data_IF_753699993887
#
_entry.id   IF_753699993887
#
_cell.length_a   1.000
_cell.length_b   1.000
_cell.length_c   1.000
_cell.angle_alpha   90.00
_cell.angle_beta   90.00
_cell.angle_gamma   90.00
#
_symmetry.space_group_name_H-M   'P 1'
#
loop_
_entity.id
_entity.type
_entity.pdbx_description
1 polymer ?
#
# COMPACT_ATOMS: atom_id res chain seq x y z
N UNK A 1 3.73 -10.41 1.37
CA UNK A 1 4.44 -10.39 2.78
C UNK A 1 6.20 -9.88 2.92
N UNK A 2 6.49 -9.48 3.76
CA UNK A 2 8.04 -8.98 4.06
C UNK A 2 8.69 -10.19 3.51
N UNK A 3 9.73 -9.63 3.06
CA UNK A 3 10.64 -10.70 2.59
C UNK A 3 10.72 -11.69 1.23
N UNK A 4 9.45 -11.39 1.14
CA UNK A 4 9.44 -12.70 -0.37
C UNK A 4 9.92 -12.20 -2.01
N UNK A 5 10.36 -10.38 -1.76
CA UNK A 5 10.94 -10.28 -2.91
C UNK A 5 10.45 -9.25 -3.85
N UNK A 6 9.10 -9.05 -3.50
CA UNK A 6 7.96 -8.16 -3.96
C UNK A 6 8.67 -6.72 -4.81
N UNK A 7 9.68 -6.53 -3.97
CA UNK A 7 10.93 -4.97 -4.48
C UNK A 7 11.84 -5.25 -5.38
N UNK A 8 11.92 -6.57 -5.43
CA UNK A 8 13.09 -6.96 -6.71
C UNK A 8 11.87 -7.57 -7.89
N UNK A 9 11.00 -7.87 -7.67
CA UNK A 9 10.25 -8.41 -8.81
C UNK A 9 9.91 -7.08 -9.68
N UNK A 10 9.07 -5.96 -8.77
CA UNK A 10 8.64 -4.37 -9.43
C UNK A 10 9.97 -3.71 -10.21
N UNK A 11 11.17 -3.98 -9.39
CA UNK A 11 12.30 -3.44 -10.07
C UNK A 11 12.76 -3.80 -11.04
N UNK A 12 12.82 -5.70 -11.44
CA UNK A 12 12.60 -5.56 -12.75
C UNK A 12 11.90 -5.81 -13.64
N UNK A 13 10.62 -5.11 -13.02
CA UNK A 13 9.25 -4.63 -14.00
C UNK A 13 9.73 -3.64 -14.69
N UNK A 14 9.87 -2.86 -14.02
CA UNK A 14 10.30 -1.63 -14.31
C UNK A 14 12.01 -1.51 -15.13
N UNK A 15 13.07 -2.01 -15.02
CA UNK A 15 14.01 -2.07 -16.03
C UNK A 15 13.73 -2.60 -17.10
N UNK A 16 12.24 -3.89 -17.56
CA UNK A 16 12.29 -4.09 -18.51
C UNK A 16 11.24 -3.24 -18.91
N UNK A 17 10.91 -1.81 -18.72
CA UNK A 17 10.26 -0.68 -19.64
C UNK A 17 8.86 -0.74 -18.75
N UNK A 18 8.44 -1.87 -18.35
CA UNK A 18 7.09 -1.89 -17.94
C UNK A 18 6.74 -0.31 -16.32
N UNK A 19 5.45 0.23 -16.95
CA UNK A 19 5.05 1.04 -15.73
C UNK A 19 4.70 0.56 -14.62
N UNK A 20 5.35 0.99 -13.04
CA UNK A 20 4.94 0.43 -12.34
C UNK A 20 4.63 1.33 -10.80
N UNK A 21 3.46 1.30 -10.41
CA UNK A 21 3.40 2.54 -9.36
C UNK A 21 3.24 1.65 -8.16
N UNK A 22 4.14 2.56 -7.12
CA UNK A 22 3.81 2.07 -5.84
C UNK A 22 2.52 2.84 -4.93
N UNK A 23 1.78 1.92 -4.75
CA UNK A 23 0.44 2.32 -3.99
C UNK A 23 0.88 2.68 -2.73
N UNK A 24 1.83 2.29 -2.03
CA UNK A 24 1.73 2.70 -0.54
C UNK A 24 3.00 4.57 -1.06
N UNK A 25 3.59 4.20 -1.78
CA UNK A 25 3.50 5.53 -2.20
C UNK A 25 2.74 6.80 -2.31
N UNK A 26 2.00 6.13 -3.18
CA UNK A 26 0.61 7.79 -3.76
C UNK A 26 -0.21 7.51 -2.52
N UNK A 27 -0.08 6.78 -1.65
CA UNK A 27 -1.09 7.01 -0.15
C UNK A 27 -0.08 7.79 0.57
N UNK A 28 0.97 8.36 0.47
CA UNK A 28 1.67 9.38 1.06
C UNK A 28 2.07 10.51 0.49
N UNK A 29 1.61 9.94 -0.71
CA UNK A 29 1.56 11.97 -1.82
C UNK A 29 -0.08 12.07 -1.52
N UNK A 30 -0.92 11.44 -1.62
CA UNK A 30 -2.41 12.15 -0.99
C UNK A 30 -2.48 13.35 0.27
N UNK A 31 -1.66 12.82 1.26
CA UNK A 31 -1.27 14.21 2.09
C UNK A 31 -0.30 14.84 1.83
N UNK A 32 0.16 15.42 0.67
CA UNK A 32 1.49 16.53 0.28
C UNK A 32 0.00 17.80 0.02
N UNK A 33 0.80 19.13 0.87
CA UNK A 33 0.22 19.60 0.43
C UNK A 33 -0.57 20.26 -0.77
N UNK A 34 -1.81 20.79 -0.85
CA UNK A 34 -2.83 20.61 -2.13
C UNK A 34 -3.60 19.61 -2.50
N UNK A 35 -3.85 18.78 -1.98
CA UNK A 35 -4.34 17.12 -1.93
C UNK A 35 -5.98 17.26 -1.53
N UNK A 36 -6.75 17.10 -1.90
CA UNK A 36 -8.34 17.69 -1.78
C UNK A 36 -9.05 16.90 -0.47
N UNK A 37 -8.34 15.67 -0.02
CA UNK A 37 -8.31 15.12 1.49
C UNK A 37 -8.13 15.84 2.84
N UNK A 38 -7.26 17.03 2.38
CA UNK A 38 -6.38 17.23 3.65
C UNK A 38 -7.55 17.98 4.40
N UNK A 39 -8.64 19.17 3.66
CA UNK A 39 -9.38 19.69 4.60
C UNK A 39 -10.63 18.40 5.05
N UNK A 40 -10.84 17.57 4.64
CA UNK A 40 -11.52 16.63 5.41
C UNK A 40 -10.91 15.80 6.53
N UNK A 41 -9.63 15.95 6.46
CA UNK A 41 -8.71 15.39 7.30
C UNK A 41 -8.71 16.43 8.45
N UNK A 42 -8.74 17.54 8.22
CA UNK A 42 -8.91 18.75 9.18
C UNK A 42 -10.06 19.01 9.84
N UNK A 43 -10.82 18.40 9.19
CA UNK A 43 -11.90 18.53 10.18
C UNK A 43 -12.78 17.41 10.84
N UNK A 44 -11.96 16.05 10.11
CA UNK A 44 -12.08 14.99 11.16
C UNK A 44 -11.08 14.67 11.64
N UNK A 45 -9.73 14.88 11.87
CA UNK A 45 -8.62 14.73 13.27
C UNK A 45 -8.13 16.16 13.38
N UNK A 46 -8.85 17.18 13.52
CA UNK A 46 -8.27 18.33 14.00
C UNK A 46 -7.98 19.29 12.96
N UNK A 47 -8.09 20.22 12.83
CA UNK A 47 -6.96 21.57 11.70
C UNK A 47 -5.79 21.75 12.00
N UNK A 48 -5.22 21.20 13.18
CA UNK A 48 -3.67 21.57 13.72
C UNK A 48 -2.83 20.24 13.24
N UNK A 49 -3.45 19.55 12.69
CA UNK A 49 -2.96 18.18 12.10
C UNK A 49 -1.57 18.76 10.74
N UNK A 50 -2.14 19.93 10.24
CA UNK A 50 -1.73 20.75 9.62
C UNK A 50 -0.62 21.89 9.83
N UNK A 51 0.68 21.96 9.52
CA UNK A 51 1.17 23.45 10.12
C UNK A 51 1.07 24.43 9.08
N UNK A 52 1.65 25.25 9.26
CA UNK A 52 1.47 26.70 8.67
C UNK A 52 2.33 26.85 6.75
N UNK A 53 2.79 25.91 7.16
CA UNK A 53 3.55 25.53 5.69
C UNK A 53 2.38 24.75 4.23
N UNK A 54 1.51 24.15 5.47
CA UNK A 54 0.29 23.23 4.42
C UNK A 54 0.62 21.57 4.84
N UNK A 55 1.80 21.56 5.24
CA UNK A 55 2.44 20.48 5.64
C UNK A 55 1.53 19.35 6.51
N UNK A 56 0.88 18.19 6.16
CA UNK A 56 0.73 16.74 7.39
C UNK A 56 1.48 16.64 8.32
N UNK A 57 1.59 16.75 9.63
CA UNK A 57 1.52 16.27 10.66
C UNK A 57 0.94 15.18 11.19
N UNK A 58 2.08 13.80 9.81
CA UNK A 58 1.96 13.04 9.87
C UNK A 58 1.58 12.26 11.01
N UNK A 59 2.32 12.08 11.92
CA UNK A 59 2.70 11.47 13.21
C UNK A 59 1.68 11.92 13.88
N UNK A 60 0.90 13.15 14.00
CA UNK A 60 -0.31 13.37 15.05
C UNK A 60 -1.62 12.56 14.10
N UNK A 61 -1.76 12.76 13.04
CA UNK A 61 -2.32 12.29 12.32
C UNK A 61 -2.54 10.90 12.57
N UNK A 62 -1.93 10.23 12.53
CA UNK A 62 -1.37 8.98 12.98
C UNK A 62 -1.82 8.52 13.98
N UNK A 63 -1.10 9.22 14.97
CA UNK A 63 -1.06 9.37 16.42
C UNK A 63 -3.41 9.36 17.08
N UNK A 64 -3.99 10.13 16.31
CA UNK A 64 -5.69 10.76 16.56
C UNK A 64 -6.03 9.42 15.56
N UNK A 65 -5.79 8.70 14.60
CA UNK A 65 -6.24 8.02 13.58
C UNK A 65 -6.52 6.32 14.41
N UNK A 66 -5.18 6.14 14.77
CA UNK A 66 -4.95 4.90 14.59
C UNK A 66 -5.28 4.80 16.27
N UNK A 67 -5.80 5.78 17.09
CA UNK A 67 -6.15 5.47 18.14
C UNK A 67 -7.36 4.87 18.71
N UNK A 68 -8.10 4.41 17.72
CA UNK A 68 -9.83 3.62 17.86
C UNK A 68 -9.69 3.31 16.29
N UNK A 69 -9.91 1.90 16.28
CA UNK A 69 -10.72 0.93 15.01
C UNK A 69 -11.78 2.49 14.05
N UNK A 70 -12.55 2.76 14.73
CA UNK A 70 -13.68 3.81 13.88
C UNK A 70 -12.41 4.92 13.51
N UNK A 71 -11.49 5.89 14.06
CA UNK A 71 -10.65 6.62 13.52
C UNK A 71 -10.08 6.13 12.37
N UNK A 72 -8.98 4.96 12.67
CA UNK A 72 -8.93 4.05 11.15
C UNK A 72 -9.73 3.79 10.08
N UNK A 73 -10.73 3.64 9.96
CA UNK A 73 -11.93 3.90 9.13
C UNK A 73 -12.45 4.99 8.73
N UNK A 74 -12.36 6.05 9.53
CA UNK A 74 -12.29 7.33 8.65
C UNK A 74 -11.14 8.02 8.11
N UNK A 75 -10.05 7.44 8.45
CA UNK A 75 -8.99 8.16 7.98
C UNK A 75 -8.66 7.16 6.32
N UNK A 76 -9.12 5.78 6.38
CA UNK A 76 -9.41 5.68 5.34
C UNK A 76 -10.10 5.46 4.59
N UNK A 77 -11.51 5.99 4.66
CA UNK A 77 -12.97 6.09 4.10
C UNK A 77 -12.48 8.20 3.45
N UNK A 78 -11.33 8.69 3.83
CA UNK A 78 -11.15 9.44 3.43
C UNK A 78 -10.32 9.66 2.28
N UNK A 79 -9.17 8.76 3.03
CA UNK A 79 -8.17 8.92 2.15
C UNK A 79 -7.69 7.90 0.68
N UNK A 80 -8.70 6.85 1.01
CA UNK A 80 -8.88 5.81 -0.34
C UNK A 80 -9.03 6.70 -1.30
N UNK A 81 -10.44 7.53 -1.56
CA UNK A 81 -10.81 7.91 -2.70
C UNK A 81 -10.13 9.11 -3.41
N UNK A 82 -9.32 9.68 -3.09
CA UNK A 82 -7.97 10.06 -3.52
C UNK A 82 -6.82 9.20 -3.83
N UNK A 83 -6.54 8.27 -3.25
CA UNK A 83 -5.40 6.92 -3.73
C UNK A 83 -5.83 6.52 -4.56
N UNK A 84 -7.50 6.21 -4.90
CA UNK A 84 -7.87 5.48 -6.37
C UNK A 84 -7.77 6.01 -7.49
N UNK A 85 -8.33 7.81 -7.44
CA UNK A 85 -8.28 8.61 -8.33
C UNK A 85 -6.89 8.84 -8.71
N UNK A 86 -5.97 9.07 -7.91
CA UNK A 86 -4.32 8.88 -8.48
C UNK A 86 -3.90 7.56 -9.58
N UNK A 87 -4.21 6.56 -9.16
CA UNK A 87 -4.21 5.13 -9.45
C UNK A 87 -4.73 5.09 -10.94
N UNK A 88 -5.80 5.66 -10.89
CA UNK A 88 -7.26 5.56 -12.04
C UNK A 88 -6.34 6.72 -12.95
N UNK A 89 -5.99 7.66 -12.63
CA UNK A 89 -5.05 8.64 -13.73
C UNK A 89 -3.91 8.14 -14.03
N UNK A 90 -3.04 7.68 -13.67
CA UNK A 90 -1.55 6.58 -13.68
C UNK A 90 -1.85 5.87 -14.86
N UNK A 91 -3.09 5.15 -14.52
CA UNK A 91 -3.27 3.74 -15.53
C UNK A 91 -4.18 4.62 -16.86
N UNK A 92 -4.60 5.65 -17.06
CA UNK A 92 -5.08 6.43 -18.20
C UNK A 92 -4.22 6.48 -19.37
N UNK A 93 -3.16 7.44 -18.46
CA UNK A 93 -2.14 7.35 -18.84
C UNK A 93 -1.18 6.68 -19.64
N UNK A 94 -0.94 5.68 -18.92
CA UNK A 94 -0.29 4.35 -19.46
C UNK A 94 -0.95 4.38 -20.47
N UNK A 95 -2.32 4.26 -20.28
CA UNK A 95 -3.16 3.53 -22.10
C UNK A 95 -2.66 4.36 -22.66
N UNK A 96 -3.03 5.97 -22.30
CA UNK A 96 -2.88 6.85 -23.48
C UNK A 96 -1.58 6.68 -24.31
N UNK A 97 -0.02 6.35 -23.58
CA UNK A 97 1.08 5.87 -24.33
C UNK A 97 0.87 4.72 -25.04
N UNK A 98 -0.32 3.99 -24.75
CA UNK A 98 -0.14 2.97 -25.88
C UNK A 98 0.15 1.35 -25.18
N UNK A 99 0.84 1.67 -23.56
CA UNK A 99 1.11 0.43 -22.80
C UNK A 99 0.16 -0.31 -22.42
N UNK A 100 0.51 -1.48 -22.90
CA UNK A 100 -0.56 -2.84 -22.33
C UNK A 100 -0.53 -3.56 -21.66
N UNK A 101 0.80 -3.69 -20.43
CA UNK A 101 0.51 -3.76 -19.22
C UNK A 101 1.06 -2.59 -18.34
N UNK A 102 0.14 -2.42 -17.35
CA UNK A 102 0.42 -1.22 -16.27
C UNK A 102 0.35 -2.12 -14.96
N UNK A 103 1.60 -1.90 -14.20
CA UNK A 103 1.58 -2.50 -12.86
C UNK A 103 1.38 -1.58 -11.27
N UNK A 104 0.69 -2.31 -10.44
CA UNK A 104 0.30 -1.58 -9.19
C UNK A 104 0.96 -2.38 -8.43
N UNK A 105 1.99 -1.85 -7.61
CA UNK A 105 2.76 -2.37 -6.24
C UNK A 105 1.91 -2.08 -5.16
N UNK A 106 1.57 -2.68 -4.30
CA UNK A 106 0.89 -2.58 -2.96
C UNK A 106 1.07 -3.54 -1.99
N UNK A 107 1.50 -3.29 -0.63
CA UNK A 107 1.52 -4.40 -0.01
C UNK A 107 -0.04 -5.10 0.75
N UNK A 108 -0.87 -4.51 0.67
CA UNK A 108 -2.44 -4.79 1.11
C UNK A 108 -3.25 -4.65 -0.12
N UNK A 109 -3.46 -5.10 -1.39
CA UNK A 109 -4.31 -4.89 -2.31
C UNK A 109 -5.57 -6.01 -2.11
N UNK A 110 -4.72 -7.73 -1.73
CA UNK A 110 -6.01 -9.00 -1.73
C UNK A 110 -6.69 -8.68 -0.49
N UNK A 111 -7.84 -8.90 -0.73
CA UNK A 111 -9.47 -8.35 0.32
C UNK A 111 -9.42 -6.71 0.13
N UNK A 112 -9.22 -6.21 -0.68
CA UNK A 112 -9.57 -4.67 -0.51
C UNK A 112 -10.49 -4.39 -1.68
N UNK A 113 -11.14 -3.14 -1.22
CA UNK A 113 -11.98 -2.70 -2.80
C UNK A 113 -11.00 -2.67 -4.16
N UNK A 114 -9.70 -2.18 -3.62
CA UNK A 114 -9.12 -1.80 -4.91
C UNK A 114 -8.46 -3.16 -5.67
N UNK A 115 -8.68 -4.51 -5.12
CA UNK A 115 -8.37 -5.83 -5.84
C UNK A 115 -9.06 -6.24 -6.98
N UNK A 116 -10.89 -5.39 -6.85
CA UNK A 116 -11.64 -5.17 -8.16
C UNK A 116 -11.25 -4.47 -9.08
N UNK A 117 -10.68 -4.10 -9.25
CA UNK A 117 -9.89 -3.01 -10.15
C UNK A 117 -8.39 -3.74 -11.06
N UNK A 118 -8.27 -4.43 -10.39
CA UNK A 118 -6.88 -5.32 -10.86
C UNK A 118 -7.82 -6.56 -12.07
N UNK A 119 -7.35 -6.57 -13.24
CA UNK A 119 -7.00 -7.73 -14.61
C UNK A 119 -6.63 -8.80 -13.54
N UNK A 120 -5.49 -8.85 -13.28
CA UNK A 120 -4.70 -10.06 -12.42
C UNK A 120 -4.26 -9.34 -11.44
N UNK A 121 -3.79 -10.83 -10.64
CA UNK A 121 -2.82 -10.51 -9.55
C UNK A 121 -1.98 -11.16 -9.18
N UNK A 122 -0.99 -10.62 -9.32
CA UNK A 122 0.32 -11.69 -9.27
C UNK A 122 1.11 -11.43 -7.64
N UNK A 123 1.33 -12.68 -6.81
CA UNK A 123 1.63 -13.31 -5.56
C UNK A 123 3.03 -13.58 -6.03
N UNK A 124 3.98 -12.93 -4.90
CA UNK A 124 5.34 -12.99 -4.84
C UNK A 124 5.41 -13.99 -3.69
N UNK A 125 5.93 -14.97 -3.55
CA UNK A 125 6.29 -15.49 -2.39
C UNK A 125 7.41 -16.34 -2.34
N UNK A 126 7.98 -16.36 -1.56
CA UNK A 126 8.94 -16.95 -0.66
C UNK A 126 8.79 -18.22 0.45
N UNK A 127 10.02 -19.13 0.00
CA UNK A 127 9.66 -20.23 1.26
C UNK A 127 9.83 -19.49 2.86
N UNK A 128 8.96 -19.74 3.82
CA UNK A 128 8.93 -19.47 5.59
C UNK A 128 10.29 -18.95 5.78
N UNK A 129 11.01 -20.13 6.02
CA UNK A 129 12.45 -19.53 6.73
C UNK A 129 13.13 -18.78 5.82
N UNK A 130 13.30 -18.86 4.23
CA UNK A 130 14.08 -17.83 3.65
C UNK A 130 13.62 -16.17 3.84
N UNK A 131 12.12 -15.79 3.53
CA UNK A 131 11.73 -14.97 4.20
C UNK A 131 12.33 -14.25 6.02
N UNK A 132 12.27 -14.67 6.39
CA UNK A 132 12.99 -14.86 8.35
C UNK A 132 14.17 -14.16 7.57
N UNK A 133 15.11 -15.21 7.16
CA UNK A 133 16.60 -14.74 6.96
C UNK A 133 16.58 -13.34 6.06
N UNK A 134 15.98 -12.95 5.28
CA UNK A 134 15.85 -11.97 4.88
C UNK A 134 15.63 -10.25 5.52
N UNK A 135 14.51 -10.47 6.48
CA UNK A 135 14.04 -9.98 7.22
C UNK A 135 14.95 -9.59 8.34
N UNK A 136 15.68 -10.43 9.56
CA UNK A 136 16.64 -10.82 10.01
C UNK A 136 17.92 -9.73 9.43
N UNK A 137 18.28 -9.99 7.99
CA UNK A 137 19.53 -9.62 7.83
C UNK A 137 19.08 -8.18 6.65
N UNK A 138 18.16 -8.00 6.91
CA UNK A 138 17.69 -6.03 6.30
C UNK A 138 17.46 -5.27 7.60
N UNK A 139 16.81 -5.59 8.44
CA UNK A 139 16.14 -5.51 9.45
C UNK A 139 17.09 -5.05 10.87
N UNK A 140 18.07 -6.17 10.73
CA UNK A 140 19.08 -6.52 11.99
C UNK A 140 18.19 -6.93 13.50
N UNK A 141 17.32 -7.77 12.96
CA UNK A 141 16.14 -7.95 13.86
C UNK A 141 16.40 -9.32 14.34
N UNK A 142 16.29 -10.22 15.50
CA UNK A 142 16.60 -11.62 15.91
C UNK A 142 15.55 -12.37 15.13
N UNK A 143 15.53 -13.56 14.72
CA UNK A 143 14.50 -14.54 13.81
C UNK A 143 13.07 -14.64 14.46
N UNK A 144 12.41 -14.46 15.87
CA UNK A 144 12.39 -14.73 16.67
C UNK A 144 10.64 -13.59 16.15
N UNK A 145 11.65 -12.44 16.24
CA UNK A 145 10.72 -10.82 15.85
C UNK A 145 10.19 -11.17 14.59
N UNK A 146 11.23 -11.39 13.57
CA UNK A 146 11.02 -11.60 11.62
C UNK A 146 10.03 -12.75 12.48
N UNK A 147 9.92 -13.69 12.61
CA UNK A 147 8.66 -14.68 12.57
C UNK A 147 7.52 -14.30 12.94
N UNK A 148 7.58 -13.12 13.97
CA UNK A 148 6.08 -12.42 15.04
C UNK A 148 5.63 -11.52 13.47
N UNK A 149 6.77 -11.19 13.02
CA UNK A 149 6.49 -10.09 11.83
C UNK A 149 5.57 -10.53 10.52
N UNK A 150 6.26 -11.94 10.47
CA UNK A 150 5.28 -12.60 9.16
C UNK A 150 3.74 -13.50 9.45
N UNK A 151 3.90 -13.67 11.17
CA UNK A 151 2.78 -14.08 11.16
C UNK A 151 1.14 -13.46 11.43
N UNK A 152 1.91 -12.27 11.92
CA UNK A 152 0.75 -11.04 12.06
C UNK A 152 0.37 -10.80 10.49
N UNK A 153 0.82 -10.94 9.34
CA UNK A 153 0.48 -10.74 8.10
C UNK A 153 -0.29 -12.04 7.39
N UNK A 154 -1.19 -12.15 6.69
CA UNK A 154 -2.34 -12.35 5.80
C UNK A 154 -1.64 -13.92 5.52
N UNK A 155 -2.17 -15.54 6.23
CA UNK A 155 -1.31 -16.43 5.70
C UNK A 155 -1.27 -16.89 4.39
N UNK A 156 -0.11 -17.15 3.79
CA UNK A 156 -0.61 -17.54 2.39
C UNK A 156 -1.33 -18.53 1.60
N UNK A 157 -1.69 -19.40 2.87
CA UNK A 157 -3.10 -19.95 2.63
C UNK A 157 -4.35 -18.92 2.39
N UNK A 158 -4.29 -18.13 3.28
CA UNK A 158 -5.58 -17.10 3.08
C UNK A 158 -5.13 -16.05 2.04
N UNK A 159 -4.37 -16.01 1.17
CA UNK A 159 -4.15 -15.31 -0.25
C UNK A 159 -4.62 -16.25 -1.08
N UNK A 160 -3.55 -17.65 -1.10
CA UNK A 160 -4.34 -18.70 -2.24
C UNK A 160 -5.68 -19.09 -2.12
N UNK A 161 -6.58 -19.06 -1.03
CA UNK A 161 -7.71 -19.64 -0.90
C UNK A 161 -8.73 -18.62 -1.45
N UNK A 162 -7.86 -17.46 -1.67
CA UNK A 162 -9.29 -15.77 -1.90
C UNK A 162 -9.06 -15.77 -3.21
N UNK A 163 -8.25 -16.36 -4.08
CA UNK A 163 -8.06 -16.66 -5.37
C UNK A 163 -9.23 -17.48 -5.61
N UNK A 164 -9.62 -18.50 -5.62
CA UNK A 164 -10.88 -19.28 -5.80
C UNK A 164 -12.16 -18.75 -5.48
N UNK A 165 -12.26 -17.44 -4.83
CA UNK A 165 -13.85 -17.31 -4.36
C UNK A 165 -13.88 -16.30 -5.79
N UNK A 166 -13.03 -15.82 -6.65
CA UNK A 166 -13.32 -14.67 -7.38
C UNK A 166 -13.37 -15.27 -9.41
N UNK A 167 -13.46 -17.07 -9.41
CA UNK A 167 -13.92 -17.36 -10.42
C UNK A 167 -15.72 -17.58 -10.75
#
# INVERSE_FOLDING_TARGET
RSGCGKSTLTDSIRAAGFRCVDADQVAREVLLPGSPCIVQLQQEFGADIVDEAGQVRRRLLADRAFATPQGTARLTAITQPEIYHRLDLAMAEARQAGEKLFFVDGAVIVGTPFQKRCSHLVLVAAPYETSVQRICARDGIAPEMARRRLDAQLTRKCLACRRRLCD
#
